data_IF_923599057985
#
_entry.id   IF_923599057985
#
_cell.length_a   1.000
_cell.length_b   1.000
_cell.length_c   1.000
_cell.angle_alpha   90.00
_cell.angle_beta   90.00
_cell.angle_gamma   90.00
#
_symmetry.space_group_name_H-M   'P 1'
#
loop_
_entity.id
_entity.type
_entity.pdbx_description
1 polymer ?
#
# COMPACT_ATOMS: atom_id res chain seq x y z
N UNK A 1 -0.85 11.24 -24.48
CA UNK A 1 -1.90 10.77 -23.37
C UNK A 1 -1.19 9.56 -22.40
N UNK A 2 -1.43 10.53 -21.37
CA UNK A 2 -0.55 9.67 -20.33
C UNK A 2 -1.55 8.34 -20.09
N UNK A 3 -0.88 7.02 -19.99
CA UNK A 3 -1.38 5.75 -20.00
C UNK A 3 -1.11 4.94 -18.33
N UNK A 4 -2.51 5.26 -17.41
CA UNK A 4 -2.33 4.24 -16.73
C UNK A 4 -1.73 3.82 -16.10
N UNK A 5 -0.53 3.42 -14.94
CA UNK A 5 -0.48 1.90 -15.32
C UNK A 5 -0.92 0.94 -14.43
N UNK A 6 -2.04 0.94 -13.96
CA UNK A 6 -3.39 0.00 -14.29
C UNK A 6 -4.92 0.63 -13.78
N UNK A 7 -5.13 0.15 -15.19
CA UNK A 7 -7.18 1.07 -15.07
C UNK A 7 -7.55 0.01 -14.10
N UNK A 8 -7.22 -0.70 -13.31
CA UNK A 8 -8.40 -1.49 -12.75
C UNK A 8 -8.01 -0.68 -10.89
N UNK A 9 -7.17 -0.38 -10.28
CA UNK A 9 -7.13 -0.56 -9.12
C UNK A 9 -7.90 0.79 -8.78
N UNK A 10 -8.68 0.54 -8.26
CA UNK A 10 -9.89 1.43 -7.40
C UNK A 10 -8.93 2.03 -5.69
N UNK A 11 -9.66 3.54 -5.81
CA UNK A 11 -8.60 4.28 -4.52
C UNK A 11 -8.45 3.59 -3.56
N UNK A 12 -9.69 2.86 -3.26
CA UNK A 12 -9.84 2.16 -1.88
C UNK A 12 -9.13 0.70 -2.02
N UNK A 13 -9.09 0.00 -2.82
CA UNK A 13 -7.92 -1.06 -3.30
C UNK A 13 -6.69 -1.10 -2.76
N UNK A 14 -6.29 0.40 -3.06
CA UNK A 14 -4.75 0.42 -2.77
C UNK A 14 -4.60 0.94 -1.39
N UNK A 15 -5.97 1.65 -1.22
CA UNK A 15 -5.93 1.66 0.75
C UNK A 15 -5.59 0.65 1.94
N UNK A 16 -6.51 -0.56 1.18
CA UNK A 16 -6.76 -1.59 1.57
C UNK A 16 -5.72 -2.71 1.40
N UNK A 17 -4.90 -2.66 0.38
CA UNK A 17 -3.86 -3.59 -0.20
C UNK A 17 -2.56 -2.54 1.26
N UNK A 18 -2.50 -1.23 1.24
CA UNK A 18 -1.48 -0.41 1.96
C UNK A 18 -1.53 -1.05 3.15
N UNK A 19 -2.58 -0.65 3.83
CA UNK A 19 -3.11 -1.23 5.21
C UNK A 19 -2.49 -2.77 5.66
N UNK A 20 -2.89 -3.99 4.86
CA UNK A 20 -2.75 -4.77 4.52
C UNK A 20 -1.31 -5.73 4.79
N UNK A 21 -0.22 -4.71 3.70
CA UNK A 21 0.67 -5.20 3.66
C UNK A 21 1.23 -3.95 5.13
N UNK A 22 0.98 -2.76 5.43
CA UNK A 22 1.54 -2.18 6.35
C UNK A 22 1.41 -2.80 7.89
N UNK A 23 0.41 -3.94 7.90
CA UNK A 23 -0.20 -4.76 9.22
C UNK A 23 1.57 -5.96 9.49
N UNK A 24 0.96 -6.64 8.16
CA UNK A 24 1.62 -7.61 7.96
C UNK A 24 3.39 -7.30 8.21
N UNK A 25 4.39 -6.17 7.52
CA UNK A 25 5.50 -5.49 7.51
C UNK A 25 5.98 -5.36 9.02
N UNK A 26 4.90 -4.77 9.75
CA UNK A 26 4.96 -4.64 11.02
C UNK A 26 5.18 -5.55 11.64
N UNK A 27 4.17 -7.11 12.13
CA UNK A 27 3.73 -7.85 12.73
C UNK A 27 5.34 -9.01 12.23
N UNK A 28 6.06 -8.62 10.88
CA UNK A 28 7.15 -9.74 10.80
C UNK A 28 8.89 -8.76 11.52
N UNK A 29 8.34 -7.65 11.62
CA UNK A 29 9.54 -6.43 12.18
C UNK A 29 9.71 -6.61 13.85
N UNK A 30 8.23 -6.48 14.27
CA UNK A 30 7.90 -7.26 15.77
C UNK A 30 8.99 -8.69 16.58
N UNK A 31 8.82 -9.35 15.26
CA UNK A 31 9.21 -10.95 15.33
C UNK A 31 10.69 -10.64 15.61
N UNK A 32 11.48 -9.86 14.80
CA UNK A 32 12.75 -9.91 14.41
C UNK A 32 13.18 -8.53 15.26
N UNK A 33 12.74 -8.17 16.39
CA UNK A 33 13.26 -7.14 17.33
C UNK A 33 12.78 -7.80 18.43
N UNK A 34 12.07 -8.51 18.52
CA UNK A 34 12.00 -9.57 19.82
C UNK A 34 13.02 -10.30 20.03
N UNK A 35 13.69 -11.28 18.55
CA UNK A 35 14.45 -12.03 18.26
C UNK A 35 16.08 -11.40 19.19
N UNK A 36 16.24 -9.72 18.26
CA UNK A 36 17.08 -9.59 18.61
C UNK A 36 17.19 -8.80 20.63
N UNK A 37 15.81 -8.70 20.78
CA UNK A 37 16.55 -8.29 22.40
C UNK A 37 16.43 -9.43 23.36
N UNK A 38 16.01 -10.32 22.90
CA UNK A 38 15.93 -11.63 23.59
C UNK A 38 17.49 -12.53 23.58
N UNK A 39 18.42 -11.76 22.40
CA UNK A 39 19.35 -12.70 21.85
C UNK A 39 19.37 -14.29 21.56
N UNK A 40 18.50 -14.53 21.07
CA UNK A 40 18.07 -15.40 20.41
C UNK A 40 19.11 -15.84 18.91
N UNK A 41 19.80 -16.91 19.42
CA UNK A 41 20.21 -17.83 17.93
C UNK A 41 19.58 -17.64 16.85
N UNK A 42 19.85 -17.36 15.34
CA UNK A 42 19.12 -17.10 14.48
C UNK A 42 19.21 -18.13 13.51
N UNK A 43 18.48 -19.22 13.41
CA UNK A 43 17.93 -20.05 12.13
C UNK A 43 18.03 -19.91 11.02
N UNK A 44 18.09 -20.50 10.03
CA UNK A 44 17.71 -20.44 9.02
C UNK A 44 16.42 -19.97 8.43
N UNK A 45 15.15 -20.20 9.45
CA UNK A 45 14.09 -19.55 8.99
C UNK A 45 13.97 -18.23 9.64
N UNK A 46 14.74 -17.53 10.46
CA UNK A 46 14.86 -15.98 10.60
C UNK A 46 15.21 -15.50 9.64
N UNK A 47 15.68 -15.79 8.90
CA UNK A 47 16.26 -14.98 7.37
C UNK A 47 15.10 -14.71 6.50
N UNK A 48 14.17 -15.83 6.54
CA UNK A 48 13.00 -15.55 6.28
C UNK A 48 11.82 -14.18 6.52
N UNK A 49 11.72 -14.16 7.53
CA UNK A 49 11.00 -13.33 7.94
C UNK A 49 11.79 -11.68 8.00
N UNK A 50 13.21 -11.74 7.85
CA UNK A 50 14.01 -10.18 7.40
C UNK A 50 13.60 -10.19 5.55
N UNK A 51 13.47 -10.79 4.71
CA UNK A 51 13.10 -11.35 3.26
C UNK A 51 12.00 -10.69 3.02
N UNK A 52 11.07 -11.27 3.76
CA UNK A 52 9.59 -10.50 4.38
C UNK A 52 9.62 -9.73 4.43
N UNK A 53 9.98 -8.85 5.64
CA UNK A 53 10.30 -7.31 5.45
C UNK A 53 10.93 -6.44 4.34
N UNK A 54 11.65 -6.94 3.89
CA UNK A 54 12.18 -6.32 2.50
C UNK A 54 11.17 -6.65 1.66
N UNK A 55 10.57 -7.19 1.15
CA UNK A 55 9.37 -7.59 -0.15
C UNK A 55 7.92 -6.42 0.75
N UNK A 56 7.85 -6.58 2.42
CA UNK A 56 6.88 -5.84 2.55
C UNK A 56 7.14 -4.32 2.57
N UNK A 57 8.58 -3.85 2.30
CA UNK A 57 8.90 -2.43 2.27
C UNK A 57 8.94 -2.14 0.69
N UNK A 58 9.19 -3.23 -0.35
CA UNK A 58 9.37 -3.12 -1.51
C UNK A 58 7.73 -2.64 -2.25
N UNK A 59 6.96 -3.67 -1.35
CA UNK A 59 5.37 -3.61 -2.16
C UNK A 59 4.91 -1.97 -1.52
N UNK A 60 5.08 -1.74 -0.49
CA UNK A 60 4.99 -0.58 0.38
C UNK A 60 5.45 0.67 -0.39
N UNK A 61 6.70 0.21 -1.05
CA UNK A 61 7.11 1.61 -1.73
C UNK A 61 6.10 1.36 -3.15
N UNK A 62 6.22 0.56 -3.39
CA UNK A 62 5.75 0.59 -5.32
C UNK A 62 4.27 1.12 -4.99
N UNK A 63 3.24 0.90 -3.31
CA UNK A 63 1.99 1.26 -3.64
C UNK A 63 2.03 2.76 -3.74
N UNK A 64 3.12 3.28 -2.70
CA UNK A 64 3.20 4.59 -2.66
C UNK A 64 3.83 5.37 -4.04
N UNK A 65 4.63 4.38 -5.12
CA UNK A 65 4.72 4.88 -6.41
C UNK A 65 3.70 5.37 -7.10
N UNK A 66 2.61 4.20 -7.04
CA UNK A 66 1.66 3.97 -7.75
C UNK A 66 0.47 5.09 -7.32
N UNK A 67 0.68 5.76 -5.65
CA UNK A 67 -0.68 6.49 -5.41
C UNK A 67 0.04 7.57 -6.12
N UNK A 68 1.58 8.21 -6.03
CA UNK A 68 1.87 9.44 -5.97
C UNK A 68 1.56 9.43 -8.03
N UNK A 69 1.80 8.53 -9.06
CA UNK A 69 2.24 8.77 -10.29
C UNK A 69 0.15 8.67 -10.87
N UNK A 70 -0.55 7.80 -10.33
CA UNK A 70 -2.05 7.77 -10.36
C UNK A 70 -2.66 8.60 -9.44
N UNK A 71 -1.71 9.22 -8.83
CA UNK A 71 -3.17 10.42 -7.54
C UNK A 71 -3.59 11.57 -8.39
N UNK A 72 -3.31 12.00 -8.92
CA UNK A 72 -3.36 13.27 -10.14
C UNK A 72 -5.12 12.52 -10.88
N UNK A 73 -4.75 11.67 -11.55
CA UNK A 73 -5.94 10.61 -11.72
C UNK A 73 -7.09 10.46 -11.41
N UNK A 74 -6.95 9.98 -10.12
CA UNK A 74 -8.35 9.54 -9.18
C UNK A 74 -8.38 11.51 -8.33
N UNK A 75 -8.14 11.98 -8.41
CA UNK A 75 -8.12 13.61 -8.13
C UNK A 75 -9.45 13.87 -9.54
N UNK A 76 -9.13 13.87 -10.70
CA UNK A 76 -9.91 13.98 -11.30
C UNK A 76 -11.06 13.43 -11.68
N UNK A 77 -11.36 11.73 -11.46
CA UNK A 77 -12.40 11.16 -11.30
C UNK A 77 -13.20 11.72 -10.02
N UNK A 78 -12.65 11.95 -8.91
CA UNK A 78 -13.88 12.80 -8.04
C UNK A 78 -14.00 14.24 -8.35
N UNK A 79 -13.89 15.20 -8.76
CA UNK A 79 -14.07 16.34 -9.14
C UNK A 79 -15.20 15.80 -10.20
N UNK A 80 -15.00 15.15 -11.18
CA UNK A 80 -16.30 14.61 -12.39
C UNK A 80 -17.49 13.93 -11.50
N UNK A 81 -16.89 13.32 -10.61
CA UNK A 81 -18.11 12.91 -9.52
C UNK A 81 -19.06 13.94 -8.89
N UNK A 82 -18.33 14.16 -8.06
CA UNK A 82 -18.66 15.64 -7.77
C UNK A 82 -19.92 16.76 -8.12
N UNK A 83 -19.40 17.10 -9.65
CA UNK A 83 -20.00 17.57 -10.64
C UNK A 83 -21.34 17.20 -10.48
N UNK A 84 -21.80 15.80 -11.11
CA UNK A 84 -22.77 14.98 -11.57
C UNK A 84 -23.67 15.00 -10.45
N UNK A 85 -23.31 14.86 -9.14
CA UNK A 85 -23.72 14.83 -7.81
C UNK A 85 -24.19 16.10 -7.88
N UNK A 86 -23.55 17.11 -7.69
CA UNK A 86 -24.21 18.64 -7.97
C UNK A 86 -25.31 18.76 -9.17
N UNK A 87 -25.39 18.59 -9.92
CA UNK A 87 -26.12 18.62 -11.20
C UNK A 87 -27.52 17.74 -10.76
N UNK A 88 -27.10 16.32 -10.35
CA UNK A 88 -28.15 15.67 -9.46
C UNK A 88 -29.40 16.16 -8.82
N UNK A 89 -28.68 17.51 -7.79
CA UNK A 89 -29.28 17.61 -6.96
C UNK A 89 -29.98 18.59 -7.08
N UNK A 90 -29.83 19.52 -7.98
CA UNK A 90 -30.30 20.30 -8.71
C UNK A 90 -31.72 20.29 -9.27
N UNK A 91 -31.95 18.99 -9.80
CA UNK A 91 -33.21 18.34 -9.91
C UNK A 91 -34.13 18.05 -9.14
#
# INVERSE_FOLDING_TARGET
MPKRLQPKMTRGGVRVQFIWWSIWTALQLVIIVMKLVFESVWDLPDYLFVAAVILGLVALGFLLYVRHHDGHFWDAEDATRDDWDRRGREL
#
